data_IF_573097353867
#
_entry.id   IF_573097353867
#
_cell.length_a   1.000
_cell.length_b   1.000
_cell.length_c   1.000
_cell.angle_alpha   90.00
_cell.angle_beta   90.00
_cell.angle_gamma   90.00
#
_symmetry.space_group_name_H-M   'P 1'
#
loop_
_entity.id
_entity.type
_entity.pdbx_description
1 polymer ?
#
# COMPACT_ATOMS: atom_id res chain seq x y z
N UNK A 1 74.51 22.26 21.46
CA UNK A 1 75.39 20.87 22.36
C UNK A 1 73.95 20.12 22.03
N UNK A 2 74.63 18.82 21.40
CA UNK A 2 73.74 17.48 21.21
C UNK A 2 72.08 17.68 20.72
N UNK A 3 72.07 17.22 18.93
CA UNK A 3 72.25 16.04 18.49
C UNK A 3 71.13 14.87 19.72
N UNK A 4 69.68 15.12 18.48
CA UNK A 4 68.80 13.81 18.80
C UNK A 4 68.85 13.50 17.30
N UNK A 5 69.15 12.28 16.41
CA UNK A 5 68.59 11.07 15.71
C UNK A 5 67.66 11.29 15.68
N UNK A 6 66.75 10.57 14.66
CA UNK A 6 65.31 10.78 14.28
C UNK A 6 65.22 9.05 13.80
N UNK A 7 64.78 7.94 14.67
CA UNK A 7 64.86 6.89 13.74
C UNK A 7 63.89 6.59 12.98
N UNK A 8 64.08 5.85 11.92
CA UNK A 8 62.95 5.67 11.00
C UNK A 8 62.38 4.45 11.05
N UNK A 9 61.03 4.11 11.24
CA UNK A 9 60.20 2.39 11.69
C UNK A 9 60.00 1.95 10.25
N UNK A 10 59.98 1.05 9.65
CA UNK A 10 60.25 0.26 8.28
C UNK A 10 58.33 0.08 8.73
N UNK A 11 57.87 0.39 7.20
CA UNK A 11 56.81 -0.22 6.99
C UNK A 11 56.64 -1.47 6.20
N UNK A 12 55.61 -2.41 6.68
CA UNK A 12 55.81 -4.24 5.87
C UNK A 12 55.03 -4.01 4.45
N UNK A 13 55.49 -4.65 3.61
CA UNK A 13 55.38 -4.77 2.70
C UNK A 13 53.58 -5.39 2.31
N UNK A 14 53.36 -5.03 1.17
CA UNK A 14 51.96 -5.00 0.59
C UNK A 14 52.30 -6.79 0.32
N UNK A 15 51.05 -7.17 0.64
CA UNK A 15 50.21 -8.74 -0.24
C UNK A 15 49.48 -8.53 -1.14
N UNK A 16 50.19 -8.76 -2.12
CA UNK A 16 48.77 -8.74 -3.50
C UNK A 16 47.36 -9.56 -3.60
N UNK A 17 46.92 -9.07 -3.08
CA UNK A 17 45.04 -10.15 -3.66
C UNK A 17 45.68 -10.59 -4.79
N UNK A 18 45.12 -11.52 -5.70
CA UNK A 18 44.97 -11.97 -6.66
C UNK A 18 43.54 -12.09 -7.07
N UNK A 19 43.40 -11.59 -8.17
CA UNK A 19 42.09 -11.52 -8.67
C UNK A 19 41.38 -12.90 -8.84
N UNK A 20 40.28 -13.73 -8.13
CA UNK A 20 39.79 -14.76 -8.54
C UNK A 20 39.19 -15.21 -9.36
N UNK A 21 39.28 -15.74 -10.74
CA UNK A 21 38.44 -15.63 -12.18
C UNK A 21 36.56 -15.97 -11.22
N UNK A 22 35.82 -15.25 -12.84
CA UNK A 22 34.74 -15.67 -12.84
C UNK A 22 34.81 -16.95 -13.87
N UNK A 23 34.67 -18.26 -13.41
CA UNK A 23 34.10 -19.21 -14.49
C UNK A 23 33.83 -20.11 -13.61
N UNK A 24 31.98 -20.73 -13.82
CA UNK A 24 32.28 -22.19 -13.26
C UNK A 24 31.20 -22.41 -11.99
N UNK A 25 29.72 -22.04 -11.93
CA UNK A 25 28.75 -22.90 -12.03
C UNK A 25 28.06 -23.01 -13.47
N UNK A 26 27.91 -23.87 -14.10
CA UNK A 26 27.08 -24.15 -14.98
C UNK A 26 27.08 -25.99 -14.46
N UNK A 27 25.47 -26.64 -14.50
CA UNK A 27 24.87 -27.81 -14.79
C UNK A 27 24.92 -28.52 -13.07
N UNK A 28 23.94 -28.77 -12.86
CA UNK A 28 23.36 -29.77 -12.11
C UNK A 28 21.95 -30.18 -12.88
N UNK A 29 21.76 -30.85 -13.55
CA UNK A 29 20.47 -31.75 -14.50
C UNK A 29 19.58 -32.43 -13.67
N UNK A 30 18.73 -32.42 -13.27
CA UNK A 30 17.73 -33.58 -13.55
C UNK A 30 18.10 -34.61 -12.48
N UNK A 31 17.19 -35.12 -11.88
CA UNK A 31 16.39 -36.79 -12.29
C UNK A 31 14.97 -36.85 -11.32
N UNK A 32 13.98 -36.78 -13.03
CA UNK A 32 12.79 -37.46 -12.89
C UNK A 32 12.78 -38.45 -11.96
N UNK A 33 11.81 -38.59 -11.06
CA UNK A 33 11.28 -39.32 -10.05
C UNK A 33 9.65 -39.63 -10.13
N UNK A 34 9.19 -40.49 -11.07
CA UNK A 34 7.61 -40.90 -11.24
C UNK A 34 7.34 -41.78 -9.87
N UNK A 35 6.32 -41.65 -8.59
CA UNK A 35 6.21 -42.06 -7.78
C UNK A 35 4.56 -42.26 -8.17
N UNK A 36 4.33 -43.31 -8.86
CA UNK A 36 2.58 -43.91 -8.71
C UNK A 36 2.52 -44.15 -7.55
N UNK A 37 1.71 -44.13 -6.86
CA UNK A 37 0.75 -44.59 -5.65
C UNK A 37 -0.95 -44.83 -5.73
N UNK A 38 -1.14 -45.91 -6.18
CA UNK A 38 -2.73 -46.30 -5.82
C UNK A 38 -2.53 -46.86 -4.41
N UNK A 39 -3.47 -46.27 -3.79
CA UNK A 39 -3.88 -46.78 -2.41
C UNK A 39 -5.56 -45.74 -2.20
N UNK A 40 -6.55 -47.03 -2.53
CA UNK A 40 -7.53 -47.70 -1.69
C UNK A 40 -8.61 -46.22 -0.97
N UNK A 41 -9.25 -46.40 -0.92
CA UNK A 41 -10.92 -45.86 -0.68
C UNK A 41 -11.25 -46.97 0.67
N UNK A 42 -11.20 -45.59 1.46
CA UNK A 42 -12.27 -45.82 2.65
C UNK A 42 -12.80 -44.38 3.20
N UNK A 43 -14.85 -44.53 2.78
CA UNK A 43 -15.31 -43.56 3.13
C UNK A 43 -15.54 -43.33 4.45
N UNK A 44 -15.67 -42.09 4.60
CA UNK A 44 -17.11 -41.47 5.53
C UNK A 44 -17.87 -40.39 4.86
N UNK A 45 -18.95 -40.48 5.18
CA UNK A 45 -20.02 -40.19 4.50
C UNK A 45 -20.32 -38.65 5.70
N UNK A 46 -20.31 -37.00 4.85
CA UNK A 46 -20.55 -36.10 5.64
C UNK A 46 -21.00 -35.31 4.38
N UNK A 47 -22.81 -34.97 4.68
CA UNK A 47 -23.42 -34.16 3.49
C UNK A 47 -23.34 -32.84 3.29
N UNK A 48 -22.93 -32.82 1.93
CA UNK A 48 -22.36 -31.49 1.36
C UNK A 48 -23.58 -31.29 0.39
N UNK A 49 -24.02 -30.25 0.14
CA UNK A 49 -24.83 -29.58 -0.73
C UNK A 49 -24.19 -30.07 -2.73
N UNK A 50 -25.48 -30.45 -3.31
CA UNK A 50 -25.60 -31.51 -4.72
C UNK A 50 -24.83 -30.59 -5.54
N UNK A 51 -23.07 -30.90 -6.14
CA UNK A 51 -22.94 -30.81 -6.97
C UNK A 51 -23.69 -31.77 -8.07
N UNK A 52 -24.19 -31.35 -8.95
CA UNK A 52 -25.16 -32.15 -10.33
C UNK A 52 -24.23 -32.97 -10.99
N UNK A 53 -24.05 -34.04 -10.84
CA UNK A 53 -23.39 -34.99 -12.27
C UNK A 53 -23.59 -34.84 -13.38
N UNK A 54 -22.58 -33.43 -14.11
CA UNK A 54 -23.31 -33.08 -15.52
C UNK A 54 -22.54 -33.98 -16.08
N UNK A 55 -23.49 -35.34 -16.88
CA UNK A 55 -22.97 -36.35 -17.79
C UNK A 55 -21.89 -35.41 -19.19
N UNK A 56 -21.29 -36.22 -19.32
CA UNK A 56 -20.05 -35.37 -20.59
C UNK A 56 -21.04 -36.02 -21.58
N UNK A 57 -21.17 -34.69 -22.92
CA UNK A 57 -21.65 -34.68 -23.58
C UNK A 57 -20.60 -35.06 -24.90
N UNK A 58 -19.49 -35.24 -24.86
CA UNK A 58 -18.20 -35.79 -25.42
C UNK A 58 -17.89 -34.84 -26.83
N UNK A 59 -18.36 -33.54 -26.60
CA UNK A 59 -18.02 -32.08 -27.09
C UNK A 59 -16.91 -31.29 -26.48
N UNK A 60 -16.30 -30.83 -27.60
CA UNK A 60 -15.11 -29.84 -26.61
C UNK A 60 -15.05 -28.54 -27.63
N UNK A 61 -15.37 -27.86 -27.04
CA UNK A 61 -15.10 -26.06 -26.71
C UNK A 61 -13.85 -25.60 -27.21
N UNK A 62 -13.09 -25.34 -27.87
CA UNK A 62 -11.87 -24.25 -28.10
C UNK A 62 -12.28 -23.30 -28.54
N UNK A 63 -11.68 -22.38 -27.29
CA UNK A 63 -11.54 -20.89 -27.21
C UNK A 63 -9.99 -20.33 -27.08
N UNK A 64 -10.00 -19.08 -27.98
CA UNK A 64 -9.37 -18.36 -28.14
C UNK A 64 -8.89 -17.12 -27.48
N UNK A 65 -7.96 -17.10 -26.42
CA UNK A 65 -8.21 -15.45 -25.99
C UNK A 65 -7.23 -14.48 -25.65
N UNK A 66 -6.80 -13.17 -26.46
CA UNK A 66 -6.09 -12.59 -26.86
C UNK A 66 -5.99 -11.83 -25.54
N UNK A 67 -4.79 -11.43 -25.35
CA UNK A 67 -4.25 -10.46 -24.37
C UNK A 67 -3.96 -9.12 -25.22
N UNK A 68 -5.17 -7.95 -24.67
CA UNK A 68 -4.89 -7.05 -25.15
C UNK A 68 -4.90 -5.64 -23.70
N UNK A 69 -3.62 -5.04 -23.96
CA UNK A 69 -3.28 -4.30 -22.93
C UNK A 69 -3.57 -5.24 -21.51
N UNK A 70 -4.30 -4.82 -20.56
CA UNK A 70 -5.10 -5.43 -19.10
C UNK A 70 -6.56 -6.36 -19.33
N UNK A 71 -6.23 -7.10 -20.75
CA UNK A 71 -7.70 -7.33 -20.51
C UNK A 71 -7.77 -8.37 -21.14
N UNK A 72 -8.59 -9.79 -21.01
CA UNK A 72 -9.02 -10.96 -21.89
C UNK A 72 -9.58 -10.60 -23.01
N UNK A 73 -9.72 -10.78 -24.30
CA UNK A 73 -10.67 -10.54 -25.54
C UNK A 73 -10.82 -11.60 -26.49
N UNK A 74 -11.84 -12.31 -26.15
CA UNK A 74 -13.18 -12.02 -25.68
C UNK A 74 -12.62 -12.21 -23.62
N UNK A 75 -13.70 -11.43 -23.00
CA UNK A 75 -13.76 -11.98 -21.52
C UNK A 75 -14.38 -12.80 -21.17
N UNK A 76 -15.10 -13.05 -21.92
CA UNK A 76 -16.51 -14.21 -21.41
C UNK A 76 -16.76 -15.32 -22.75
N UNK A 77 -16.40 -16.62 -22.54
CA UNK A 77 -16.95 -18.12 -23.45
C UNK A 77 -17.85 -18.20 -22.92
N UNK A 78 -18.90 -18.99 -23.15
CA UNK A 78 -20.19 -19.77 -23.21
C UNK A 78 -20.37 -21.67 -23.50
N UNK A 79 -20.53 -22.04 -22.65
CA UNK A 79 -19.90 -23.59 -23.07
C UNK A 79 -21.49 -24.07 -22.41
N UNK A 80 -21.72 -25.34 -23.34
CA UNK A 80 -22.76 -26.29 -22.74
C UNK A 80 -22.29 -26.69 -21.45
N UNK A 81 -23.06 -27.15 -20.55
CA UNK A 81 -22.93 -28.27 -19.37
C UNK A 81 -22.82 -29.61 -19.82
N UNK A 82 -21.50 -30.02 -19.37
CA UNK A 82 -21.15 -31.58 -19.68
C UNK A 82 -20.02 -31.32 -21.35
N UNK A 83 -19.73 -29.90 -21.75
CA UNK A 83 -19.00 -29.78 -22.68
C UNK A 83 -17.63 -29.43 -22.76
N UNK A 84 -16.47 -30.14 -22.98
CA UNK A 84 -15.13 -30.03 -22.29
C UNK A 84 -14.58 -29.18 -23.24
N UNK A 85 -14.03 -27.69 -22.14
CA UNK A 85 -13.34 -26.44 -22.44
C UNK A 85 -12.27 -26.63 -22.49
N UNK A 86 -11.16 -26.06 -23.65
CA UNK A 86 -9.69 -26.15 -24.08
C UNK A 86 -9.86 -24.55 -24.27
N UNK A 87 -8.94 -23.64 -23.74
CA UNK A 87 -8.54 -22.73 -24.01
C UNK A 87 -7.32 -22.24 -24.20
N UNK A 88 -6.92 -21.53 -25.39
CA UNK A 88 -5.56 -21.31 -26.10
C UNK A 88 -5.59 -19.47 -25.66
N UNK A 89 -4.76 -18.76 -24.77
CA UNK A 89 -4.06 -17.82 -24.57
C UNK A 89 -3.36 -17.14 -25.37
N UNK A 90 -3.55 -16.20 -26.10
CA UNK A 90 -2.54 -15.97 -27.16
C UNK A 90 -2.13 -14.16 -26.83
N UNK A 91 -1.06 -13.99 -26.06
CA UNK A 91 -0.45 -13.17 -25.26
C UNK A 91 0.07 -12.16 -26.61
N UNK A 92 -0.54 -11.43 -27.18
CA UNK A 92 -0.07 -10.08 -27.97
C UNK A 92 0.47 -8.95 -27.05
N UNK A 93 0.48 -8.62 -25.77
CA UNK A 93 0.57 -7.45 -24.76
C UNK A 93 2.66 -7.55 -25.03
N UNK A 94 2.86 -6.73 -24.33
CA UNK A 94 4.84 -6.59 -24.13
C UNK A 94 4.81 -7.37 -23.08
N UNK A 95 4.33 -7.43 -21.85
CA UNK A 95 4.40 -8.59 -20.69
C UNK A 95 4.00 -9.43 -20.24
N UNK A 96 4.34 -10.51 -19.54
CA UNK A 96 3.95 -11.49 -18.83
C UNK A 96 2.81 -11.76 -19.08
N UNK A 97 1.86 -12.53 -19.47
CA UNK A 97 0.31 -13.13 -18.21
C UNK A 97 0.27 -14.31 -18.16
N UNK A 98 -0.89 -14.74 -17.74
CA UNK A 98 -0.88 -15.94 -17.15
C UNK A 98 -2.83 -15.79 -17.84
N UNK A 99 -3.47 -17.08 -17.73
CA UNK A 99 -5.01 -17.42 -17.25
C UNK A 99 -4.96 -19.00 -16.31
N UNK A 100 -5.78 -18.52 -15.09
CA UNK A 100 -5.59 -19.07 -14.16
C UNK A 100 -7.88 -19.49 -13.73
N UNK A 101 -8.08 -20.21 -13.67
CA UNK A 101 -9.29 -20.61 -13.30
C UNK A 101 -9.60 -20.65 -12.01
N UNK A 102 -11.11 -20.81 -11.15
CA UNK A 102 -11.01 -20.68 -9.86
C UNK A 102 -11.29 -22.10 -9.63
N UNK A 103 -11.33 -23.23 -10.33
CA UNK A 103 -11.26 -24.96 -10.50
C UNK A 103 -9.66 -24.91 -10.68
N UNK A 104 -8.76 -23.96 -10.37
CA UNK A 104 -6.94 -24.36 -10.08
C UNK A 104 -6.35 -24.82 -11.52
N UNK A 105 -6.97 -24.67 -12.90
CA UNK A 105 -6.53 -24.91 -14.07
C UNK A 105 -5.79 -23.70 -14.67
N UNK A 106 -4.45 -23.81 -15.20
CA UNK A 106 -3.28 -22.88 -15.38
C UNK A 106 -2.63 -22.71 -16.44
N UNK A 107 -2.80 -21.45 -17.74
CA UNK A 107 -1.79 -21.57 -18.49
C UNK A 107 -0.15 -21.76 -18.07
N UNK A 108 -0.20 -21.50 -17.05
CA UNK A 108 1.10 -21.16 -16.76
C UNK A 108 1.46 -19.63 -17.65
N UNK A 109 2.68 -19.23 -17.13
CA UNK A 109 3.38 -18.31 -17.67
C UNK A 109 3.72 -17.87 -19.12
N UNK A 110 2.49 -17.25 -19.76
CA UNK A 110 2.64 -16.98 -21.01
C UNK A 110 3.43 -15.42 -20.87
N UNK A 111 4.77 -15.91 -21.92
CA UNK A 111 5.41 -14.61 -22.29
C UNK A 111 4.90 -13.35 -23.41
N UNK A 112 5.36 -12.04 -23.81
CA UNK A 112 5.18 -11.41 -24.68
C UNK A 112 5.52 -11.96 -25.72
N UNK A 113 4.13 -12.40 -26.68
CA UNK A 113 4.18 -12.56 -28.20
C UNK A 113 3.88 -14.43 -28.40
N UNK A 114 3.93 -14.73 -27.41
CA UNK A 114 3.89 -16.47 -27.09
C UNK A 114 2.30 -17.01 -26.91
N UNK A 115 2.06 -18.29 -26.63
CA UNK A 115 0.83 -18.86 -26.85
C UNK A 115 0.96 -19.45 -25.44
N UNK A 116 -0.15 -19.84 -24.50
CA UNK A 116 -0.17 -20.95 -23.12
C UNK A 116 -1.70 -21.54 -23.37
N UNK A 117 -1.29 -22.88 -23.33
CA UNK A 117 -3.04 -23.90 -23.25
C UNK A 117 -3.21 -24.06 -22.31
N UNK A 118 -4.63 -24.24 -21.90
CA UNK A 118 -4.70 -24.78 -20.20
C UNK A 118 -6.31 -25.74 -21.30
N UNK A 119 -6.05 -26.39 -20.43
CA UNK A 119 -7.50 -27.93 -20.32
C UNK A 119 -8.66 -27.65 -19.18
N UNK A 120 -9.61 -26.78 -19.35
CA UNK A 120 -10.59 -26.28 -18.07
C UNK A 120 -11.66 -27.91 -17.63
N UNK A 121 -11.02 -29.51 -18.10
CA UNK A 121 -12.23 -29.90 -18.39
C UNK A 121 -13.45 -29.89 -18.77
N UNK A 122 -14.45 -31.03 -18.37
CA UNK A 122 -15.92 -30.63 -18.49
C UNK A 122 -16.40 -29.89 -17.47
N UNK A 123 -17.51 -28.43 -18.01
CA UNK A 123 -17.77 -27.30 -17.80
C UNK A 123 -19.12 -27.98 -17.14
N UNK A 124 -18.90 -27.32 -15.36
CA UNK A 124 -20.65 -28.10 -15.18
C UNK A 124 -21.08 -27.16 -14.78
N UNK A 125 -21.21 -26.03 -14.62
CA UNK A 125 -21.18 -24.52 -14.19
C UNK A 125 -20.39 -23.41 -14.66
N UNK A 126 -20.46 -22.22 -14.54
CA UNK A 126 -20.25 -20.91 -14.57
C UNK A 126 -18.70 -20.89 -14.22
N UNK A 127 -17.68 -20.63 -14.09
CA UNK A 127 -16.09 -20.82 -14.00
C UNK A 127 -15.40 -19.37 -14.20
N UNK A 128 -15.22 -18.87 -12.83
CA UNK A 128 -14.40 -17.65 -13.45
C UNK A 128 -12.94 -17.87 -13.27
N UNK A 129 -12.04 -16.91 -13.92
CA UNK A 129 -10.90 -16.97 -14.30
C UNK A 129 -9.98 -15.89 -14.30
N UNK A 130 -8.54 -15.79 -14.16
CA UNK A 130 -8.24 -13.81 -13.64
C UNK A 130 -6.40 -14.57 -14.28
N UNK A 131 -6.08 -13.41 -14.50
CA UNK A 131 -4.48 -13.20 -14.69
C UNK A 131 -3.68 -13.10 -13.27
N UNK A 132 -3.28 -14.46 -12.39
CA UNK A 132 -2.73 -14.30 -11.42
C UNK A 132 -1.60 -13.82 -11.11
N UNK A 133 -0.89 -12.80 -12.47
CA UNK A 133 0.02 -11.78 -11.85
C UNK A 133 -0.38 -10.59 -11.03
N UNK A 134 0.50 -10.59 -10.18
CA UNK A 134 -0.01 -9.31 -9.79
C UNK A 134 -0.65 -8.00 -9.96
N UNK A 135 -1.12 -7.54 -9.05
CA UNK A 135 -2.21 -6.32 -9.96
C UNK A 135 -2.74 -6.68 -11.57
N UNK A 136 -2.98 -7.90 -11.97
CA UNK A 136 -3.84 -8.13 -13.26
C UNK A 136 -4.84 -8.16 -12.90
N UNK A 137 -5.78 -9.14 -12.10
CA UNK A 137 -6.88 -9.39 -12.08
C UNK A 137 -7.52 -7.95 -11.04
N UNK A 138 -7.16 -7.17 -10.18
CA UNK A 138 -7.60 -5.96 -10.22
C UNK A 138 -7.48 -5.00 -11.17
N UNK A 139 -6.74 -4.69 -11.94
CA UNK A 139 -7.25 -3.94 -13.28
C UNK A 139 -8.16 -4.86 -13.94
N UNK A 140 -8.88 -5.40 -14.12
CA UNK A 140 -10.16 -5.92 -14.79
C UNK A 140 -9.25 -7.19 -15.64
N UNK A 141 -8.47 -8.04 -15.48
CA UNK A 141 -7.72 -8.75 -16.20
C UNK A 141 -8.74 -10.07 -15.44
N UNK A 142 -10.06 -10.39 -15.96
CA UNK A 142 -11.03 -11.51 -15.35
C UNK A 142 -11.66 -11.93 -16.61
N UNK A 143 -11.72 -13.53 -16.44
CA UNK A 143 -12.19 -14.22 -17.87
C UNK A 143 -13.54 -14.86 -16.89
N UNK A 144 -14.83 -15.44 -17.95
CA UNK A 144 -15.68 -15.93 -17.40
C UNK A 144 -16.27 -16.81 -18.43
N UNK A 145 -16.59 -18.09 -17.76
CA UNK A 145 -16.96 -19.40 -18.60
C UNK A 145 -18.43 -19.21 -18.07
N UNK A 146 -19.38 -19.00 -18.60
CA UNK A 146 -20.80 -19.47 -18.80
C UNK A 146 -21.43 -20.65 -19.43
N UNK A 147 -22.14 -20.79 -18.48
CA UNK A 147 -22.37 -22.51 -18.65
C UNK A 147 -24.49 -22.37 -18.91
N UNK A 148 -24.98 -22.66 -20.50
CA UNK A 148 -26.17 -22.95 -20.21
C UNK A 148 -26.55 -22.32 -22.04
N UNK A 149 -27.22 -23.00 -22.93
CA UNK A 149 -27.61 -22.66 -23.96
C UNK A 149 -28.75 -22.01 -24.05
N UNK A 150 -28.41 -21.61 -25.34
CA UNK A 150 -29.18 -19.91 -25.36
C UNK A 150 -30.70 -19.92 -25.15
N UNK A 151 -30.86 -19.11 -24.33
CA UNK A 151 -32.70 -18.44 -24.44
C UNK A 151 -32.30 -17.28 -24.14
N UNK A 152 -32.72 -15.97 -25.14
CA UNK A 152 -33.02 -15.00 -24.53
C UNK A 152 -34.66 -15.02 -23.88
N UNK A 153 -34.06 -14.37 -22.69
CA UNK A 153 -35.04 -14.32 -21.62
C UNK A 153 -34.86 -13.21 -20.42
N UNK A 154 -35.43 -12.27 -20.41
CA UNK A 154 -35.29 -11.17 -19.58
C UNK A 154 -36.13 -12.04 -18.30
N UNK A 155 -35.20 -12.35 -17.54
CA UNK A 155 -35.35 -12.40 -16.13
C UNK A 155 -34.67 -11.51 -14.80
N UNK A 156 -35.69 -10.20 -14.43
CA UNK A 156 -35.41 -9.48 -13.46
C UNK A 156 -35.36 -10.69 -12.07
N UNK A 157 -34.44 -10.61 -11.54
CA UNK A 157 -33.74 -11.20 -10.37
C UNK A 157 -33.49 -10.08 -9.51
N UNK A 158 -34.54 -9.96 -8.66
CA UNK A 158 -34.13 -8.47 -7.84
C UNK A 158 -32.34 -8.98 -6.42
N UNK A 159 -32.01 -7.48 -5.79
CA UNK A 159 -30.92 -7.63 -5.19
C UNK A 159 -29.55 -8.33 -5.33
N UNK A 160 -28.88 -8.40 -5.98
CA UNK A 160 -27.28 -8.74 -6.16
C UNK A 160 -27.51 -7.22 -6.64
N UNK A 161 -26.31 -6.25 -6.02
CA UNK A 161 -25.78 -4.69 -6.51
C UNK A 161 -24.35 -5.47 -7.28
N UNK A 162 -24.83 -5.52 -8.58
CA UNK A 162 -24.05 -5.49 -10.02
C UNK A 162 -23.08 -3.86 -9.67
N UNK A 163 -21.49 -4.76 -9.28
CA UNK A 163 -20.74 -3.75 -9.64
C UNK A 163 -20.77 -2.58 -10.96
N UNK A 164 -21.24 -1.80 -10.92
CA UNK A 164 -21.22 -0.89 -12.57
C UNK A 164 -20.18 -0.61 -12.26
N UNK A 165 -19.31 -1.28 -13.39
CA UNK A 165 -18.16 -0.50 -14.57
C UNK A 165 -19.22 0.97 -14.65
N UNK A 166 -18.92 1.64 -14.35
CA UNK A 166 -19.87 3.05 -14.82
C UNK A 166 -18.79 3.37 -15.98
N UNK A 167 -19.22 3.51 -17.06
CA UNK A 167 -18.66 3.96 -18.64
C UNK A 167 -18.51 5.57 -18.06
N UNK A 168 -18.21 5.69 -17.47
CA UNK A 168 -18.17 7.54 -16.86
C UNK A 168 -16.66 7.82 -16.99
N UNK A 169 -16.71 9.12 -17.62
CA UNK A 169 -15.55 9.70 -17.33
C UNK A 169 -15.06 9.72 -16.43
N UNK A 170 -13.26 9.76 -16.04
CA UNK A 170 -12.83 9.83 -15.04
C UNK A 170 -13.29 11.41 -14.18
N UNK A 171 -12.99 11.38 -12.90
CA UNK A 171 -13.67 12.73 -12.44
C UNK A 171 -12.38 13.52 -12.69
N UNK A 172 -12.34 14.80 -12.78
CA UNK A 172 -11.23 15.96 -13.08
C UNK A 172 -11.91 16.85 -11.69
N UNK A 173 -9.89 16.84 -10.73
CA UNK A 173 -10.53 18.02 -9.92
C UNK A 173 -10.48 19.37 -10.51
N UNK A 174 -11.13 20.20 -9.65
CA UNK A 174 -11.32 21.77 -9.54
C UNK A 174 -9.89 21.90 -8.27
N UNK A 175 -8.70 22.42 -8.78
CA UNK A 175 -7.94 22.96 -8.08
C UNK A 175 -8.09 23.96 -6.94
N UNK A 176 -9.06 24.80 -7.48
CA UNK A 176 -9.75 25.83 -6.80
C UNK A 176 -10.77 25.60 -6.18
N UNK A 177 -11.53 24.46 -6.15
CA UNK A 177 -12.46 24.21 -5.33
C UNK A 177 -12.66 24.20 -3.86
N UNK A 178 -13.39 24.80 -3.12
CA UNK A 178 -13.36 25.16 -1.57
C UNK A 178 -14.07 23.59 -1.62
N UNK A 179 -13.59 23.22 0.20
CA UNK A 179 -14.35 21.96 0.83
C UNK A 179 -15.44 22.23 1.01
N UNK A 180 -16.46 21.46 1.29
CA UNK A 180 -17.77 21.56 1.88
C UNK A 180 -17.86 22.45 3.43
N UNK A 181 -18.60 23.45 3.40
CA UNK A 181 -18.62 24.15 4.89
C UNK A 181 -18.96 23.14 5.71
N UNK A 182 -18.97 22.09 5.73
CA UNK A 182 -19.21 21.48 6.98
C UNK A 182 -17.88 20.10 6.81
N UNK A 183 -17.12 20.11 6.10
CA UNK A 183 -16.63 19.43 6.40
C UNK A 183 -15.09 19.68 7.25
N UNK A 184 -14.75 18.76 7.68
CA UNK A 184 -13.71 18.98 9.03
C UNK A 184 -11.97 18.11 9.11
N UNK A 185 -11.44 18.75 8.90
CA UNK A 185 -9.99 18.60 8.72
C UNK A 185 -9.50 17.29 9.61
N UNK A 186 -8.92 16.30 9.07
CA UNK A 186 -8.31 15.42 9.45
C UNK A 186 -7.23 15.92 10.89
N UNK A 187 -7.68 15.95 12.11
CA UNK A 187 -6.69 16.07 13.03
C UNK A 187 -5.25 15.68 12.86
N UNK A 188 -4.68 16.74 13.00
CA UNK A 188 -3.40 16.06 12.89
C UNK A 188 -2.72 16.49 14.23
N UNK A 189 -3.15 16.84 15.48
CA UNK A 189 -2.33 16.94 16.61
C UNK A 189 -2.29 15.56 17.18
N UNK A 190 -0.96 15.73 17.55
CA UNK A 190 -0.63 14.11 18.58
C UNK A 190 -0.80 14.75 19.90
N UNK A 191 -1.50 13.79 20.82
CA UNK A 191 -0.90 13.45 22.04
C UNK A 191 0.12 13.06 22.37
N UNK A 192 0.84 13.29 23.71
CA UNK A 192 1.70 12.47 24.03
C UNK A 192 2.04 11.19 24.07
N UNK A 193 2.70 10.63 24.13
CA UNK A 193 2.85 8.87 23.98
C UNK A 193 2.59 8.53 25.38
N UNK A 194 1.55 7.64 25.21
CA UNK A 194 1.25 6.67 26.49
C UNK A 194 2.14 6.35 27.23
N UNK A 195 2.43 6.24 28.80
CA UNK A 195 3.22 5.86 29.55
C UNK A 195 2.18 4.95 30.63
N UNK A 196 3.11 3.74 31.05
CA UNK A 196 3.02 3.17 31.92
C UNK A 196 3.37 3.77 33.18
N UNK A 197 2.71 3.08 34.70
CA UNK A 197 2.61 4.51 36.08
C UNK A 197 4.52 3.85 36.43
N UNK A 198 4.78 2.86 36.28
CA UNK A 198 6.06 2.08 36.31
C UNK A 198 7.19 2.88 35.04
N UNK A 199 7.01 3.66 34.14
CA UNK A 199 7.74 3.77 33.15
C UNK A 199 7.98 2.49 32.13
N UNK A 200 7.80 1.48 32.58
CA UNK A 200 8.08 0.21 31.87
C UNK A 200 7.19 0.25 30.59
N UNK A 201 7.66 -1.31 29.53
CA UNK A 201 6.91 -0.52 28.42
C UNK A 201 5.73 -1.50 28.96
N UNK A 202 4.40 -1.19 27.27
CA UNK A 202 3.10 -0.85 27.40
C UNK A 202 2.46 -2.17 25.85
N UNK A 203 1.26 -2.56 26.24
CA UNK A 203 0.73 -3.23 25.24
C UNK A 203 -0.38 -2.49 24.84
N UNK A 204 -0.20 -1.91 23.70
CA UNK A 204 -1.49 -0.80 23.23
C UNK A 204 -2.20 -2.40 22.41
N UNK A 205 -3.69 -1.84 22.76
CA UNK A 205 -4.58 -3.04 22.36
C UNK A 205 -5.06 -2.13 20.91
N UNK A 206 -5.58 -2.57 20.03
CA UNK A 206 -6.33 -1.28 19.07
C UNK A 206 -6.89 -2.81 18.44
N UNK A 207 -8.64 -2.07 17.79
CA UNK A 207 -9.23 -2.66 16.71
C UNK A 207 -9.13 -2.01 15.26
N UNK A 208 -8.89 -2.28 14.19
CA UNK A 208 -9.07 -1.87 12.98
C UNK A 208 -10.19 -2.36 12.22
N UNK A 209 -11.38 -1.45 11.78
CA UNK A 209 -12.24 -2.46 11.05
C UNK A 209 -11.99 -1.68 9.86
N UNK A 210 -12.08 -2.85 8.83
CA UNK A 210 -12.08 -2.21 7.60
C UNK A 210 -13.46 -2.03 6.72
N UNK A 211 -13.79 -0.98 6.18
CA UNK A 211 -14.85 -0.61 5.60
C UNK A 211 -14.40 0.27 4.00
N UNK A 212 -15.45 0.51 3.11
CA UNK A 212 -15.01 0.87 1.97
C UNK A 212 -16.21 2.08 1.82
N UNK A 213 -16.29 3.27 1.64
CA UNK A 213 -17.12 4.29 1.52
C UNK A 213 -16.65 5.17 0.85
N UNK A 214 -17.43 6.27 0.24
CA UNK A 214 -17.60 7.55 -0.80
C UNK A 214 -17.02 8.67 -0.24
N UNK A 215 -15.80 9.59 -0.08
CA UNK A 215 -15.31 10.15 0.61
C UNK A 215 -14.89 11.43 -0.19
N UNK A 216 -14.55 12.86 0.52
CA UNK A 216 -14.14 13.67 -0.45
C UNK A 216 -12.52 13.48 -0.36
N UNK A 217 -11.57 13.60 -1.44
CA UNK A 217 -10.39 13.90 -1.22
C UNK A 217 -9.72 14.90 -1.79
N UNK A 218 -10.64 15.98 -1.63
CA UNK A 218 -10.46 17.65 -2.42
C UNK A 218 -10.66 17.95 -3.78
N UNK A 219 -10.55 19.58 -4.08
CA UNK A 219 -10.47 19.47 -5.55
C UNK A 219 -12.43 19.64 -6.06
N UNK A 220 -12.99 19.16 -4.91
CA UNK A 220 -14.68 18.73 -5.25
C UNK A 220 -14.76 18.15 -6.11
N UNK A 221 -14.62 16.59 -5.81
CA UNK A 221 -14.28 16.04 -5.87
C UNK A 221 -14.16 14.45 -4.84
N UNK A 222 -15.06 13.39 -4.81
CA UNK A 222 -14.92 11.96 -4.38
C UNK A 222 -14.63 10.79 -4.78
N UNK A 223 -13.93 10.18 -3.79
CA UNK A 223 -13.84 9.14 -4.16
C UNK A 223 -14.14 7.71 -3.66
N UNK A 224 -14.17 6.66 -4.06
CA UNK A 224 -14.65 5.64 -2.95
C UNK A 224 -13.36 5.19 -2.38
N UNK A 225 -13.25 5.23 -0.54
CA UNK A 225 -11.83 5.11 -0.05
C UNK A 225 -12.29 3.37 0.42
N UNK A 226 -11.15 2.63 0.61
CA UNK A 226 -10.73 1.70 1.50
C UNK A 226 -10.21 2.13 2.66
N UNK A 227 -10.63 1.99 3.99
CA UNK A 227 -10.39 2.63 5.17
C UNK A 227 -10.00 1.57 6.18
N UNK A 228 -9.16 1.92 6.99
CA UNK A 228 -8.97 1.59 8.72
C UNK A 228 -9.95 2.89 9.64
N UNK A 229 -10.95 2.06 10.42
CA UNK A 229 -11.82 2.67 11.34
C UNK A 229 -12.33 4.22 10.50
N UNK A 230 -12.51 3.91 9.35
CA UNK A 230 -13.58 4.79 8.52
C UNK A 230 -12.86 6.05 8.16
N UNK A 231 -11.62 6.13 8.37
CA UNK A 231 -10.97 7.01 7.98
C UNK A 231 -9.57 7.34 7.10
N UNK A 232 -8.93 7.96 6.35
CA UNK A 232 -7.90 8.35 5.71
C UNK A 232 -6.95 9.65 6.08
N UNK A 233 -5.62 9.53 6.43
CA UNK A 233 -5.19 7.82 6.54
C UNK A 233 -5.84 7.16 7.80
N UNK A 234 -5.46 5.91 8.22
CA UNK A 234 -6.29 5.38 9.30
C UNK A 234 -5.60 5.71 10.52
N UNK A 235 -5.88 5.40 11.56
CA UNK A 235 -5.42 6.09 13.09
C UNK A 235 -4.07 6.03 13.12
N UNK A 236 -3.33 7.32 13.77
CA UNK A 236 -1.95 7.22 14.02
C UNK A 236 -1.84 6.66 15.58
N UNK A 237 -1.32 5.47 15.47
CA UNK A 237 -0.55 5.56 16.72
C UNK A 237 0.60 5.85 17.21
N UNK A 238 0.73 5.81 18.55
CA UNK A 238 2.00 6.30 19.56
C UNK A 238 2.25 5.28 19.91
N UNK A 239 3.14 4.93 20.90
CA UNK A 239 4.05 4.52 21.91
C UNK A 239 5.63 4.46 21.86
N UNK A 240 6.47 4.01 22.07
CA UNK A 240 7.88 4.06 23.35
C UNK A 240 8.56 2.46 22.41
N UNK A 241 9.97 2.75 22.14
CA UNK A 241 10.53 1.31 22.01
C UNK A 241 10.68 0.66 23.35
N UNK A 242 10.44 -0.54 23.12
CA UNK A 242 10.00 -1.79 23.86
C UNK A 242 8.42 -1.98 23.91
N UNK A 243 7.42 -1.29 23.91
CA UNK A 243 5.90 -1.07 23.93
C UNK A 243 5.40 -2.75 22.67
N UNK A 244 4.53 -3.25 22.89
CA UNK A 244 3.78 -4.16 21.93
C UNK A 244 2.50 -3.68 21.93
N UNK A 245 2.09 -4.00 20.69
CA UNK A 245 1.36 -3.18 19.64
C UNK A 245 0.13 -4.57 19.34
N UNK A 246 -0.74 -4.73 19.86
CA UNK A 246 -1.71 -6.07 19.59
C UNK A 246 -2.79 -5.53 18.98
N UNK A 247 -2.87 -5.71 17.31
CA UNK A 247 -3.75 -4.64 16.36
C UNK A 247 -4.81 -6.44 15.76
N UNK A 248 -5.64 -5.91 15.95
CA UNK A 248 -7.31 -7.00 15.85
C UNK A 248 -8.03 -6.16 14.70
N UNK A 249 -7.17 -6.90 13.73
CA UNK A 249 -8.37 -6.39 11.77
C UNK A 249 -9.15 -7.27 12.14
N UNK A 250 -10.90 -6.35 11.58
CA UNK A 250 -11.76 -6.92 11.22
C UNK A 250 -12.22 -6.54 10.14
N UNK A 251 -12.07 -7.60 9.03
CA UNK A 251 -12.51 -6.82 7.70
C UNK A 251 -14.31 -7.18 7.56
N UNK A 252 -14.67 -5.79 7.80
CA UNK A 252 -16.15 -5.52 7.00
C UNK A 252 -16.12 -4.94 6.30
N UNK A 253 -15.00 -5.12 5.36
CA UNK A 253 -15.46 -4.16 3.56
C UNK A 253 -16.14 -5.58 2.55
N UNK A 254 -16.09 -5.43 1.36
CA UNK A 254 -16.87 -6.36 0.80
C UNK A 254 -15.54 -7.27 -0.25
N UNK A 255 -14.23 -7.00 0.31
CA UNK A 255 -13.25 -7.63 -0.69
C UNK A 255 -12.38 -8.52 0.51
N UNK A 256 -11.29 -8.94 0.46
CA UNK A 256 -10.08 -9.54 0.84
C UNK A 256 -9.24 -8.20 1.04
N UNK A 257 -8.80 -8.08 2.86
CA UNK A 257 -7.64 -7.20 3.01
C UNK A 257 -7.02 -7.76 3.91
N UNK A 258 -5.65 -7.28 4.47
CA UNK A 258 -4.27 -7.49 5.11
C UNK A 258 -3.88 -6.16 6.19
N UNK A 259 -3.10 -6.24 6.80
CA UNK A 259 -2.33 -5.51 7.07
C UNK A 259 -0.64 -5.87 7.69
N UNK A 260 -0.30 -4.60 7.36
CA UNK A 260 1.45 -4.83 7.57
C UNK A 260 2.03 -3.80 8.58
N UNK A 261 2.72 -3.92 9.22
CA UNK A 261 3.17 -2.97 10.22
C UNK A 261 4.59 -2.59 9.47
N UNK A 262 5.15 -1.66 9.57
CA UNK A 262 6.66 -1.42 9.51
C UNK A 262 7.56 -1.42 10.78
N UNK A 263 6.26 -1.31 11.28
CA UNK A 263 7.29 -0.83 13.15
C UNK A 263 7.46 -2.45 13.49
N UNK A 264 7.01 -3.54 12.63
CA UNK A 264 7.38 -4.66 13.77
C UNK A 264 8.43 -5.72 12.92
N UNK A 265 9.06 -6.31 13.20
CA UNK A 265 9.70 -7.36 12.89
C UNK A 265 8.92 -8.99 13.06
N UNK A 266 8.08 -9.17 12.06
CA UNK A 266 7.47 -9.88 11.91
C UNK A 266 7.35 -11.23 10.59
N UNK A 267 7.42 -12.04 10.79
CA UNK A 267 7.36 -12.95 9.29
C UNK A 267 5.83 -12.57 8.38
N UNK A 268 6.12 -12.38 7.18
CA UNK A 268 4.67 -11.83 7.03
C UNK A 268 3.85 -13.40 6.68
N UNK A 269 4.04 -14.18 6.47
CA UNK A 269 3.15 -15.54 6.10
C UNK A 269 1.80 -15.29 6.73
N UNK A 270 1.92 -15.56 8.40
CA UNK A 270 0.81 -15.67 9.08
C UNK A 270 -0.18 -14.49 9.49
N UNK A 271 0.89 -13.42 10.05
CA UNK A 271 0.45 -12.10 10.07
C UNK A 271 0.04 -11.09 9.26
N UNK A 272 0.32 -11.34 8.08
CA UNK A 272 -0.14 -10.23 6.98
C UNK A 272 -0.79 -11.28 5.76
N UNK A 273 -1.13 -12.36 6.54
CA UNK A 273 -2.21 -13.11 5.59
C UNK A 273 -3.54 -11.73 5.16
N UNK A 274 -3.86 -12.53 3.88
CA UNK A 274 -5.59 -11.57 3.61
C UNK A 274 -6.66 -12.44 4.20
N UNK A 275 -7.64 -11.61 4.44
CA UNK A 275 -8.54 -11.83 5.39
C UNK A 275 -9.48 -11.98 4.41
N UNK A 276 -11.10 -12.39 4.79
CA UNK A 276 -11.98 -12.64 3.69
C UNK A 276 -12.90 -11.37 4.56
N UNK A 277 -14.00 -10.80 3.53
CA UNK A 277 -15.50 -10.35 4.79
C UNK A 277 -15.93 -11.38 5.40
N UNK A 278 -15.68 -10.46 6.77
CA UNK A 278 -16.13 -11.38 7.98
C UNK A 278 -15.27 -11.98 8.89
N UNK A 279 -14.21 -11.89 8.41
CA UNK A 279 -12.82 -12.61 9.26
C UNK A 279 -12.22 -11.77 10.34
N UNK A 280 -11.58 -11.87 10.86
CA UNK A 280 -10.89 -11.31 11.91
C UNK A 280 -9.12 -12.15 12.41
N UNK A 281 -8.33 -11.08 12.40
CA UNK A 281 -6.99 -11.37 12.55
C UNK A 281 -6.32 -10.58 13.52
N UNK A 282 -5.32 -11.24 14.42
CA UNK A 282 -5.00 -10.20 15.47
C UNK A 282 -3.24 -10.29 14.98
N UNK A 283 -2.90 -9.10 15.03
CA UNK A 283 -1.46 -8.60 14.25
C UNK A 283 -0.67 -8.18 15.12
N UNK A 284 0.73 -8.70 15.96
CA UNK A 284 0.86 -8.29 17.42
C UNK A 284 2.52 -8.23 17.16
N UNK A 285 3.15 -6.89 17.29
CA UNK A 285 4.80 -6.74 17.45
C UNK A 285 5.16 -5.66 18.39
N UNK A 286 6.66 -6.18 18.79
CA UNK A 286 6.99 -5.24 19.86
C UNK A 286 7.69 -3.82 18.92
N UNK A 287 7.68 -3.26 19.51
CA UNK A 287 8.33 -1.98 18.49
C UNK A 287 9.49 -1.62 19.05
N UNK A 288 10.92 -2.19 18.70
CA UNK A 288 12.52 -2.36 18.25
C UNK A 288 13.14 -1.16 18.20
N UNK A 289 12.27 -0.35 17.74
CA UNK A 289 13.08 1.09 16.87
C UNK A 289 12.63 2.09 16.37
N UNK A 290 12.71 3.37 17.04
CA UNK A 290 12.23 4.71 17.10
C UNK A 290 11.93 4.73 15.74
N UNK A 291 11.33 5.98 15.49
CA UNK A 291 10.61 6.46 13.90
C UNK A 291 8.98 6.62 13.88
N UNK A 292 8.69 7.38 12.75
CA UNK A 292 7.24 7.71 12.28
C UNK A 292 7.08 6.16 11.07
N UNK A 293 6.48 4.83 11.40
CA UNK A 293 6.32 3.57 10.72
C UNK A 293 5.08 3.44 9.86
N UNK A 294 5.30 3.50 8.45
CA UNK A 294 3.79 3.14 7.78
C UNK A 294 3.63 1.54 8.20
N UNK A 295 2.00 1.94 8.05
CA UNK A 295 1.53 0.36 8.10
C UNK A 295 0.45 0.51 6.89
N UNK A 296 -0.08 -0.21 6.19
CA UNK A 296 -1.04 -0.06 5.25
C UNK A 296 -1.48 -1.90 4.97
N UNK A 297 -2.44 -2.06 4.20
CA UNK A 297 -2.60 -3.05 3.57
C UNK A 297 -1.88 -3.95 2.47
N UNK A 298 -1.50 -5.01 2.66
CA UNK A 298 -0.48 -5.79 1.73
C UNK A 298 -1.24 -6.83 1.09
N UNK A 299 -2.70 -6.66 0.88
CA UNK A 299 -3.48 -7.67 0.12
C UNK A 299 -3.06 -7.11 -1.71
N UNK A 300 -2.62 -7.84 -2.37
CA UNK A 300 -2.67 -7.43 -3.89
C UNK A 300 -3.84 -6.97 -4.82
N UNK A 301 -3.56 -6.26 -5.12
CA UNK A 301 -2.69 -5.58 -5.68
C UNK A 301 -2.64 -4.39 -4.71
N UNK A 302 -1.40 -3.83 -4.09
CA UNK A 302 -0.78 -3.32 -2.82
C UNK A 302 -0.64 -1.58 -3.55
N UNK A 303 -0.48 -1.81 -4.58
CA UNK A 303 -1.09 -0.09 -4.77
C UNK A 303 -2.07 0.46 -5.42
N UNK A 304 -3.16 -0.10 -5.44
CA UNK A 304 -4.47 -0.18 -5.52
C UNK A 304 -5.04 0.25 -3.96
N UNK A 305 -4.79 -0.53 -3.26
CA UNK A 305 -5.02 -0.63 -1.58
C UNK A 305 -4.63 0.91 -0.86
N UNK A 306 -3.34 0.99 -1.25
CA UNK A 306 -2.41 2.17 -0.68
C UNK A 306 -2.95 3.35 -1.32
N UNK A 307 -3.35 3.26 -2.77
CA UNK A 307 -3.86 4.78 -3.02
C UNK A 307 -5.43 5.11 -2.70
N UNK A 308 -6.39 3.40 -2.91
CA UNK A 308 -7.33 3.84 -1.89
C UNK A 308 -7.82 4.33 -0.65
N UNK A 309 -6.45 4.31 -0.38
CA UNK A 309 -6.34 5.22 1.29
C UNK A 309 -5.91 3.69 2.55
N UNK A 310 -5.63 2.86 2.19
CA UNK A 310 -4.96 2.27 3.16
C UNK A 310 -4.09 1.93 3.86
N UNK A 311 -3.94 3.15 4.25
CA UNK A 311 -2.25 3.50 4.90
C UNK A 311 -2.63 3.96 5.99
N UNK A 312 -1.74 4.04 7.35
CA UNK A 312 -1.24 4.94 8.10
C UNK A 312 -0.19 5.16 8.95
N UNK A 313 0.14 5.61 10.23
CA UNK A 313 1.51 5.38 10.57
C UNK A 313 1.34 4.99 12.03
N UNK A 314 2.59 4.71 12.73
CA UNK A 314 2.91 4.45 13.92
C UNK A 314 4.03 5.09 14.30
N UNK A 315 3.53 6.01 15.32
CA UNK A 315 4.98 6.54 15.67
C UNK A 315 5.48 5.73 16.86
N UNK A 316 6.96 5.69 17.06
CA UNK A 316 7.99 4.90 18.50
C UNK A 316 8.86 6.12 18.64
N UNK A 317 8.45 7.17 20.14
CA UNK A 317 9.39 8.02 20.37
C UNK A 317 11.14 7.42 20.44
N UNK A 318 11.62 8.52 19.96
CA UNK A 318 12.77 8.36 20.20
C UNK A 318 13.24 8.50 22.49
N UNK A 319 14.12 6.98 22.77
CA UNK A 319 14.25 7.61 23.78
C UNK A 319 14.91 9.18 24.50
N UNK A 320 14.07 9.68 25.30
CA UNK A 320 14.39 11.15 25.84
C UNK A 320 14.35 12.20 25.19
N UNK A 321 13.12 11.63 24.10
CA UNK A 321 12.53 12.49 23.04
C UNK A 321 12.23 13.64 24.04
N UNK A 322 12.76 15.52 23.96
CA UNK A 322 12.20 16.19 24.26
C UNK A 322 11.09 16.84 23.96
N UNK A 323 9.96 16.86 25.08
CA UNK A 323 8.53 18.07 24.50
C UNK A 323 8.72 18.67 23.52
N UNK A 324 7.79 19.16 23.35
CA UNK A 324 7.55 20.62 22.58
C UNK A 324 6.33 21.21 22.74
N UNK A 325 5.96 22.25 22.00
CA UNK A 325 4.41 23.03 22.57
C UNK A 325 3.70 22.40 21.51
N UNK A 326 4.32 21.90 20.27
CA UNK A 326 2.79 21.56 19.38
C UNK A 326 3.87 20.20 18.39
N UNK A 327 2.96 19.24 18.61
CA UNK A 327 3.08 18.12 17.69
C UNK A 327 1.82 17.93 16.49
N UNK A 328 2.17 17.75 15.01
CA UNK A 328 1.34 17.48 14.16
C UNK A 328 2.40 15.76 13.11
N UNK A 329 0.77 15.11 13.42
CA UNK A 329 1.57 13.68 12.32
C UNK A 329 0.83 14.53 10.61
N UNK A 330 1.68 14.31 9.77
CA UNK A 330 1.82 14.79 8.43
C UNK A 330 1.65 13.44 7.59
N UNK A 331 0.71 12.99 7.31
CA UNK A 331 1.07 11.41 6.03
C UNK A 331 0.81 12.24 4.68
N UNK A 332 1.68 12.06 3.79
CA UNK A 332 1.40 12.68 2.59
C UNK A 332 1.28 11.08 1.63
N UNK A 333 0.35 11.61 0.45
CA UNK A 333 -0.84 10.01 0.15
C UNK A 333 -0.93 10.61 -1.89
N UNK A 334 -1.04 9.81 -2.43
CA UNK A 334 -1.59 10.12 -3.99
C UNK A 334 -3.40 9.50 -4.21
N UNK A 335 -3.72 9.84 -4.78
CA UNK A 335 -5.18 10.09 -5.44
C UNK A 335 -5.26 10.02 -6.71
N UNK A 336 -5.52 8.94 -6.93
CA UNK A 336 -6.14 8.78 -8.37
C UNK A 336 -7.27 8.31 -8.56
N UNK A 337 -7.91 9.60 -9.27
CA UNK A 337 -9.24 9.73 -9.38
C UNK A 337 -9.44 8.42 -10.64
N UNK A 338 -10.43 7.88 -10.47
CA UNK A 338 -11.71 7.10 -11.69
C UNK A 338 -12.81 8.06 -11.41
N UNK A 339 -14.21 7.57 -12.13
CA UNK A 339 -15.11 8.35 -11.74
C UNK A 339 -15.53 8.81 -10.96
N UNK A 340 -16.40 9.74 -10.73
CA UNK A 340 -17.24 10.49 -9.63
C UNK A 340 -17.72 9.28 -8.58
N UNK A 341 -16.74 9.51 -7.22
CA UNK A 341 -17.10 8.26 -6.42
C UNK A 341 -16.83 7.04 -6.59
N UNK A 342 -16.28 6.61 -7.09
CA UNK A 342 -15.53 5.63 -8.25
C UNK A 342 -14.31 5.28 -7.21
N UNK A 343 -13.94 3.79 -7.90
CA UNK A 343 -12.57 3.31 -7.07
C UNK A 343 -11.55 4.08 -7.82
N UNK A 344 -10.62 3.96 -7.17
CA UNK A 344 -9.11 4.30 -7.97
C UNK A 344 -8.94 3.95 -9.50
N UNK A 345 -8.20 5.07 -10.44
CA UNK A 345 -8.09 4.90 -11.75
C UNK A 345 -6.71 3.93 -11.99
N UNK A 346 -6.93 2.16 -11.89
CA UNK A 346 -5.45 1.61 -12.05
C UNK A 346 -4.84 2.14 -13.23
N UNK A 347 -5.01 2.94 -14.44
CA UNK A 347 -4.23 2.40 -15.48
C UNK A 347 -3.39 4.16 -14.71
N UNK A 348 -4.10 5.03 -14.21
CA UNK A 348 -2.68 6.61 -13.98
C UNK A 348 -1.93 6.00 -12.52
N UNK A 349 -2.43 4.54 -11.63
CA UNK A 349 -1.72 4.36 -10.65
C UNK A 349 -0.30 3.57 -11.55
N UNK A 350 -0.50 2.43 -12.05
CA UNK A 350 0.20 2.52 -12.80
C UNK A 350 1.27 2.96 -13.74
N UNK A 351 0.62 4.24 -14.20
CA UNK A 351 1.39 5.57 -14.75
C UNK A 351 2.32 6.74 -13.82
N UNK A 352 1.52 6.48 -12.76
CA UNK A 352 2.47 7.17 -11.27
C UNK A 352 2.08 8.58 -11.83
N UNK A 353 0.55 8.90 -12.09
CA UNK A 353 0.00 9.95 -12.33
C UNK A 353 -1.32 10.54 -11.80
N UNK A 354 -0.90 11.27 -10.15
CA UNK A 354 -1.99 11.10 -9.54
C UNK A 354 -2.50 12.85 -9.56
N UNK A 355 -3.87 12.41 -9.96
CA UNK A 355 -4.93 13.57 -9.94
C UNK A 355 -4.74 14.94 -8.63
N UNK A 356 -4.61 14.10 -7.57
CA UNK A 356 -4.49 14.82 -6.30
C UNK A 356 -3.11 14.17 -5.58
N UNK A 357 -2.44 15.45 -4.88
CA UNK A 357 -1.48 15.20 -3.52
C UNK A 357 -2.25 15.57 -2.51
N UNK A 358 -1.92 14.78 -1.43
CA UNK A 358 -2.59 14.93 0.08
C UNK A 358 -1.17 14.94 0.78
N UNK A 359 -2.10 15.87 1.96
CA UNK A 359 -1.60 15.61 3.23
C UNK A 359 -2.57 14.75 4.00
N UNK A 360 -2.78 14.23 4.94
CA UNK A 360 -3.77 13.64 5.60
C UNK A 360 -5.11 13.30 5.13
N UNK A 361 -4.81 12.43 3.64
CA UNK A 361 -5.66 11.83 2.84
C UNK A 361 -7.07 12.74 2.16
N UNK A 362 -6.76 14.24 2.50
CA UNK A 362 -7.54 15.37 1.29
C UNK A 362 -6.80 16.67 1.24
N UNK A 363 -6.63 16.65 -0.15
CA UNK A 363 -5.83 17.86 -0.89
C UNK A 363 -6.76 19.35 -0.35
N UNK A 364 -5.75 20.20 0.31
CA UNK A 364 -5.64 21.47 0.19
C UNK A 364 -6.78 21.58 1.85
N UNK A 365 -7.03 20.41 2.93
CA UNK A 365 -7.46 20.60 3.82
C UNK A 365 -6.95 21.87 4.93
N UNK A 366 -5.78 21.66 5.16
CA UNK A 366 -5.20 22.26 5.79
C UNK A 366 -4.66 23.56 5.78
N UNK A 367 -5.10 24.15 4.18
CA UNK A 367 -5.46 25.34 3.46
C UNK A 367 -6.87 26.37 4.16
N UNK A 368 -7.98 25.66 4.25
CA UNK A 368 -9.27 26.12 5.04
C UNK A 368 -8.86 26.00 5.83
N UNK A 369 -8.49 24.87 6.52
CA UNK A 369 -8.57 24.38 8.16
C UNK A 369 -6.97 24.28 8.57
N UNK A 370 -6.37 25.70 8.78
CA UNK A 370 -4.83 25.75 9.46
C UNK A 370 -4.70 25.17 10.56
N UNK A 371 -3.48 24.50 10.81
CA UNK A 371 -2.72 23.85 11.48
C UNK A 371 -2.40 25.10 12.69
N UNK A 372 -2.48 25.08 14.15
CA UNK A 372 -2.26 26.64 14.93
C UNK A 372 -1.06 25.93 15.48
N UNK A 373 -0.36 27.58 15.68
CA UNK A 373 0.89 27.95 16.67
C UNK A 373 0.90 29.12 17.47
N UNK A 374 1.64 29.50 18.23
CA UNK A 374 1.80 30.69 18.74
C UNK A 374 3.59 31.30 18.52
N UNK A 375 3.89 32.48 18.09
CA UNK A 375 4.72 32.96 18.38
C UNK A 375 5.83 32.51 19.67
N UNK A 376 7.10 31.85 19.37
CA UNK A 376 7.89 31.60 19.99
C UNK A 376 7.95 29.77 20.55
N UNK A 377 6.76 28.98 19.91
CA UNK A 377 5.85 27.72 20.36
C UNK A 377 7.12 26.97 19.04
N UNK A 378 7.34 25.78 19.83
CA UNK A 378 8.17 24.46 19.62
C UNK A 378 7.22 24.01 19.11
N UNK A 379 7.22 23.41 17.57
CA UNK A 379 6.66 22.71 16.49
C UNK A 379 7.56 21.82 16.06
N UNK A 380 6.75 20.08 16.29
CA UNK A 380 7.51 18.90 15.44
C UNK A 380 6.15 19.03 14.41
N UNK A 381 6.74 18.65 13.56
CA UNK A 381 6.01 18.01 12.24
C UNK A 381 6.86 16.39 12.32
N UNK A 382 6.01 15.25 12.51
CA UNK A 382 5.99 14.08 12.10
C UNK A 382 5.66 13.81 10.79
N UNK A 383 6.37 13.23 9.79
CA UNK A 383 5.92 12.95 8.54
C UNK A 383 6.25 11.99 8.12
N UNK A 384 5.46 11.10 7.30
CA UNK A 384 5.69 10.14 6.49
C UNK A 384 5.16 10.30 4.95
N UNK A 385 6.07 9.87 4.13
CA UNK A 385 5.11 9.45 2.97
C UNK A 385 4.62 7.99 2.30
N UNK A 386 3.32 7.81 2.85
CA UNK A 386 2.89 6.23 2.28
C UNK A 386 3.10 5.92 0.87
N UNK A 387 2.77 7.32 0.21
CA UNK A 387 2.73 6.40 -1.57
C UNK A 387 1.60 6.72 -2.27
N UNK A 388 1.15 5.62 -2.78
CA UNK A 388 2.06 4.59 -2.94
C UNK A 388 3.38 4.39 -4.14
N UNK A 389 4.00 5.80 -4.70
CA UNK A 389 5.00 5.30 -5.49
C UNK A 389 5.74 6.22 -5.43
N UNK A 390 4.98 7.43 -5.17
CA UNK A 390 5.66 9.14 -5.55
C UNK A 390 6.42 9.57 -4.08
N UNK A 391 7.69 10.36 -4.23
CA UNK A 391 8.43 10.88 -2.81
C UNK A 391 7.78 12.27 -2.85
N UNK A 392 7.80 12.93 -1.15
CA UNK A 392 7.48 13.95 -0.63
C UNK A 392 8.61 14.69 -0.31
N UNK A 393 8.97 16.42 -0.05
CA UNK A 393 10.09 16.96 0.05
C UNK A 393 9.12 17.71 1.42
N UNK A 394 9.12 17.59 2.20
CA UNK A 394 8.44 18.61 3.30
C UNK A 394 9.38 19.71 3.56
N UNK A 395 8.99 20.44 3.53
CA UNK A 395 9.15 21.81 3.73
C UNK A 395 8.28 23.20 4.62
N UNK A 396 8.22 23.84 5.20
CA UNK A 396 7.70 25.40 6.02
C UNK A 396 8.34 26.66 5.34
N UNK A 397 7.40 27.46 4.13
CA UNK A 397 7.92 28.42 4.23
C UNK A 397 8.56 29.56 4.89
N UNK A 398 9.42 30.14 4.54
CA UNK A 398 9.68 31.31 5.67
C UNK A 398 10.02 30.21 7.16
N UNK A 399 10.05 29.22 7.07
CA UNK A 399 11.05 28.67 8.27
C UNK A 399 12.35 27.67 7.99
N UNK A 400 13.22 27.48 9.07
CA UNK A 400 13.96 26.46 8.75
C UNK A 400 13.67 25.76 9.72
N UNK A 401 14.43 24.32 9.56
CA UNK A 401 14.49 22.98 10.79
C UNK A 401 15.42 23.35 11.25
N UNK A 402 15.96 23.00 12.89
CA UNK A 402 16.96 23.02 13.71
C UNK A 402 17.07 21.51 14.58
N UNK A 403 16.10 20.94 14.40
CA UNK A 403 16.19 19.79 14.41
C UNK A 403 15.54 18.85 12.94
N UNK A 404 16.11 17.70 12.88
CA UNK A 404 15.94 16.93 12.05
C UNK A 404 16.01 15.32 12.62
N UNK A 405 15.21 14.53 12.38
CA UNK A 405 15.11 12.79 12.61
C UNK A 405 14.48 12.49 11.35
N UNK A 406 15.51 11.10 11.04
CA UNK A 406 15.28 10.92 9.83
C UNK A 406 15.14 9.21 9.82
N UNK A 407 14.25 8.54 9.44
CA UNK A 407 13.78 6.87 9.57
C UNK A 407 13.60 6.62 11.15
N UNK A 408 15.13 5.93 11.78
CA UNK A 408 15.30 5.88 13.15
C UNK A 408 16.36 6.51 13.69
N UNK A 409 17.41 8.00 13.25
CA UNK A 409 18.24 8.67 13.50
C UNK A 409 17.65 9.97 13.77
N UNK A 410 18.53 10.73 14.63
CA UNK A 410 18.85 11.84 14.43
C UNK A 410 20.04 12.33 13.61
N UNK A 411 19.87 13.66 12.64
CA UNK A 411 20.63 14.08 11.26
C UNK A 411 20.86 15.10 11.80
N UNK A 412 20.20 16.13 12.29
CA UNK A 412 20.67 17.30 12.75
C UNK A 412 19.88 17.50 14.44
N UNK A 413 21.14 18.11 14.85
CA UNK A 413 20.33 18.26 16.62
C UNK A 413 20.39 17.07 16.88
N UNK A 414 19.23 17.08 18.34
CA UNK A 414 19.02 16.05 19.09
C UNK A 414 20.11 15.89 19.62
N UNK A 415 19.93 14.55 20.93
CA UNK A 415 21.35 13.78 21.71
C UNK A 415 22.56 12.93 20.78
N UNK A 416 21.80 13.07 19.01
CA UNK A 416 23.02 12.11 19.04
C UNK A 416 24.01 13.04 18.66
N UNK A 417 25.31 11.98 18.66
CA UNK A 417 26.92 12.96 18.60
C UNK A 417 26.97 13.42 17.37
N UNK A 418 26.23 12.83 16.20
CA UNK A 418 26.45 13.36 14.79
C UNK A 418 25.29 14.78 14.34
N UNK A 419 24.18 14.75 14.85
CA UNK A 419 23.54 15.55 15.11
C UNK A 419 23.57 16.66 15.69
N UNK A 420 24.22 16.64 16.89
CA UNK A 420 24.50 18.00 18.16
C UNK A 420 26.05 18.49 17.49
N UNK A 421 27.00 17.33 16.62
CA UNK A 421 28.22 18.46 16.14
C UNK A 421 28.14 19.45 15.26
N UNK A 422 27.16 20.03 14.84
CA UNK A 422 26.48 20.79 13.72
C UNK A 422 25.53 21.59 14.46
N UNK A 423 26.09 23.08 14.87
CA UNK A 423 24.72 23.83 14.78
C UNK A 423 24.23 24.40 13.34
N UNK A 424 23.66 24.23 12.77
CA UNK A 424 22.78 24.51 11.49
C UNK A 424 21.54 24.45 11.27
N UNK A 425 21.28 24.38 10.05
CA UNK A 425 19.76 24.35 9.51
C UNK A 425 19.26 23.47 8.29
N UNK A 426 18.30 23.03 8.05
CA UNK A 426 17.60 21.78 7.50
C UNK A 426 16.24 22.75 7.02
N UNK A 427 16.56 22.93 5.14
CA UNK A 427 14.99 23.15 4.65
C UNK A 427 14.20 22.61 4.52
N UNK A 428 14.54 20.70 4.28
CA UNK A 428 13.49 20.40 3.97
C UNK A 428 13.36 18.62 4.04
N UNK A 429 12.56 18.07 4.50
CA UNK A 429 12.88 16.44 5.16
C UNK A 429 12.63 15.65 3.31
N UNK A 430 13.09 15.45 2.60
CA UNK A 430 12.82 14.43 1.64
C UNK A 430 12.70 13.22 1.92
N UNK A 431 11.48 12.46 1.71
CA UNK A 431 11.31 11.13 2.36
C UNK A 431 10.53 10.61 0.43
N UNK A 432 11.39 9.34 0.75
CA UNK A 432 10.44 8.55 -0.69
C UNK A 432 9.27 7.57 -0.07
N UNK A 433 8.89 6.83 -0.65
CA UNK A 433 7.79 6.09 -0.28
C UNK A 433 7.94 4.96 0.92
N UNK A 434 7.10 4.85 2.07
CA UNK A 434 7.69 4.33 3.08
C UNK A 434 8.30 4.41 3.91
N UNK A 435 8.80 5.86 3.98
CA UNK A 435 10.08 6.68 4.56
C UNK A 435 9.52 7.63 5.23
N UNK A 436 9.88 7.83 6.46
CA UNK A 436 9.45 9.07 7.91
C UNK A 436 10.36 9.53 8.71
N UNK A 437 9.86 10.63 9.14
CA UNK A 437 11.01 11.63 10.35
C UNK A 437 10.25 12.32 10.34
N UNK A 438 11.09 13.42 11.20
CA UNK A 438 10.28 14.89 12.19
C UNK A 438 10.94 16.22 11.78
N UNK A 439 10.56 17.15 11.54
CA UNK A 439 11.43 18.15 11.39
C UNK A 439 11.03 19.04 12.87
N UNK A 440 11.97 19.78 13.66
CA UNK A 440 11.44 21.19 14.33
C UNK A 440 11.45 22.43 13.89
N UNK A 441 10.92 23.29 14.20
CA UNK A 441 10.96 24.56 13.89
C UNK A 441 10.27 25.68 15.22
N UNK A 442 11.09 27.16 15.21
CA UNK A 442 10.34 28.11 16.07
C UNK A 442 10.04 29.11 15.14
N UNK A 443 8.60 29.85 14.58
CA UNK A 443 8.42 31.27 14.10
C UNK A 443 8.53 31.77 15.28
N UNK A 444 9.31 32.91 14.95
CA UNK A 444 9.98 34.31 15.67
C UNK A 444 8.52 35.82 14.95
N UNK A 445 7.53 35.22 14.39
CA UNK A 445 6.68 36.30 14.23
C UNK A 445 5.33 36.13 14.00
N UNK A 446 4.68 36.37 14.46
CA UNK A 446 3.19 36.06 13.62
C UNK A 446 2.80 36.19 12.44
N UNK A 447 1.98 34.89 11.77
CA UNK A 447 1.80 34.90 10.35
C UNK A 447 1.17 33.67 9.80
N UNK A 448 0.73 33.41 8.53
CA UNK A 448 0.78 32.10 7.59
C UNK A 448 1.95 31.64 7.38
N UNK A 449 2.20 30.63 7.78
CA UNK A 449 3.40 29.85 6.97
C UNK A 449 3.47 28.63 6.49
N UNK A 450 3.31 28.55 5.33
CA UNK A 450 2.34 27.97 3.96
C UNK A 450 4.00 26.42 4.48
N UNK A 451 3.54 25.39 4.56
CA UNK A 451 3.70 23.67 4.42
C UNK A 451 3.64 23.37 3.04
N UNK A 452 4.49 22.64 2.24
CA UNK A 452 4.45 22.25 0.97
C UNK A 452 4.86 20.68 0.70
N UNK A 453 5.00 20.15 -0.24
CA UNK A 453 5.52 19.37 -0.67
C UNK A 453 6.43 19.99 -1.46
N UNK A 454 7.96 20.49 -1.46
CA UNK A 454 8.69 21.35 -2.48
C UNK A 454 8.88 20.42 -3.98
N UNK A 455 8.15 19.84 -4.09
CA UNK A 455 7.74 19.31 -5.46
C UNK A 455 6.44 20.16 -5.93
N UNK A 456 6.79 21.41 -6.37
CA UNK A 456 5.54 22.09 -6.85
C UNK A 456 4.23 21.47 -7.45
N UNK A 457 4.42 20.26 -8.92
CA UNK A 457 3.61 20.20 -9.30
C UNK A 457 2.50 19.12 -8.02
N UNK A 458 3.09 18.99 -6.67
CA UNK A 458 2.73 18.18 -5.92
C UNK A 458 1.74 19.35 -5.16
N UNK A 459 2.10 19.85 -4.57
CA UNK A 459 2.08 21.24 -3.99
C UNK A 459 0.70 21.80 -4.51
N UNK A 460 0.72 22.16 -6.24
CA UNK A 460 -0.37 22.70 -6.56
C UNK A 460 -1.66 21.57 -7.02
N UNK A 461 -1.27 20.26 -6.77
CA UNK A 461 -2.43 19.39 -6.92
C UNK A 461 -3.32 19.11 -5.43
N UNK A 462 -2.30 19.78 -4.25
CA UNK A 462 -2.90 19.83 -2.81
C UNK A 462 -1.75 18.89 -1.47
N UNK A 463 -0.87 19.31 -2.48
CA UNK A 463 -0.25 18.32 -1.01
C UNK A 463 0.68 19.94 -0.25
N UNK A 464 -0.36 20.69 0.23
CA UNK A 464 0.28 22.17 1.18
C UNK A 464 -0.98 22.40 2.05
N UNK A 465 -0.59 23.14 3.14
CA UNK A 465 -1.25 23.53 4.47
C UNK A 465 -0.58 25.03 4.92
N UNK A 466 -1.54 24.88 6.12
CA UNK A 466 -1.25 26.38 6.51
C UNK A 466 -0.87 26.08 8.09
N UNK A 467 0.17 26.65 8.51
CA UNK A 467 0.61 26.81 9.84
C UNK A 467 0.19 28.70 10.71
N UNK A 468 -0.76 28.75 10.91
CA UNK A 468 -1.47 30.17 11.46
C UNK A 468 -0.75 30.14 12.62
N UNK A 469 0.37 31.18 12.68
CA UNK A 469 0.86 31.46 14.32
C UNK A 469 0.16 32.75 14.84
N UNK A 470 -0.06 32.89 15.64
CA UNK A 470 -0.67 33.48 16.58
C UNK A 470 0.31 34.35 17.65
N UNK A 471 0.30 35.63 17.52
CA UNK A 471 0.98 36.43 18.72
C UNK A 471 0.97 35.73 20.37
#
# INVERSE_FOLDING_TARGET
>A
GAGATASAASAPSGGLIRSADRRGILMGLLTAGAAVVVGSVIGNRGQGTGAQDVEATGNTVNATITVQGMRFVPDTVDVTPGDRLVITLDNTADQVHDLVLATGQSTGRVAAGAKGTLDAGIVSGPVEGWCSIAGHRAQGMVFHVTAGGAGAGTHQHGGGQSRQTGSGKDAVPDYSAHLPADFKAFDAALPAAPSSPDGGPMTHRHTFTVTEQVMQVGGGVTQRRMTFNGQVPGPVLRGKVGDTFEITLVNDGTMSHSIDFHAGITPPDEAMRSINPGESLVYTFTAQHSGIWLYHCSTSPMSLHLAAGMHGAVIIDPPGLPAVDREYAIVASEVYLGPEGGEPNTDKIAAKTPDLMTFNGVAFQYHQQPLKARVGERVRFWVMAAGPSLPTSFHAVGLQFDQVFFEGAWTLGGPSQIGAAWSGGSQALGLHPAQGGFVECVASEPGHYVFVSHSFADMEKGAHGVLEVTA
#
